data_IF_751733423969
#
_entry.id   IF_751733423969
#
_cell.length_a   1.000
_cell.length_b   1.000
_cell.length_c   1.000
_cell.angle_alpha   90.00
_cell.angle_beta   90.00
_cell.angle_gamma   90.00
#
_symmetry.space_group_name_H-M   'P 1'
#
loop_
_entity.id
_entity.type
_entity.pdbx_description
1 polymer ?
#
# COMPACT_ATOMS: atom_id res chain seq x y z
N UNK A 1 3.50 18.47 1.26
CA UNK A 1 2.22 19.31 1.35
C UNK A 1 1.68 19.18 3.18
N UNK A 2 1.13 18.22 3.56
CA UNK A 2 1.00 18.03 5.02
C UNK A 2 2.18 18.70 5.69
N UNK A 3 3.31 18.04 5.91
CA UNK A 3 4.40 18.44 6.62
C UNK A 3 5.16 20.22 6.83
N UNK A 4 4.68 20.64 5.52
CA UNK A 4 4.76 22.64 5.34
C UNK A 4 3.67 22.98 6.49
N UNK A 5 2.53 22.22 6.23
CA UNK A 5 1.06 22.84 7.18
C UNK A 5 1.40 22.36 8.87
N UNK A 6 2.49 21.31 9.07
CA UNK A 6 2.75 21.36 9.89
C UNK A 6 3.25 21.59 10.68
N UNK A 7 4.68 22.44 10.17
CA UNK A 7 5.45 23.45 10.30
C UNK A 7 4.68 25.01 10.60
N UNK A 8 4.03 25.13 10.10
CA UNK A 8 2.56 26.63 9.76
C UNK A 8 2.39 26.19 11.33
N UNK A 9 1.63 25.24 11.84
CA UNK A 9 0.86 25.07 12.99
C UNK A 9 1.92 25.33 13.92
N UNK A 10 2.84 24.84 13.89
CA UNK A 10 3.99 24.46 15.05
C UNK A 10 4.48 25.88 15.30
N UNK A 11 4.77 26.29 14.37
CA UNK A 11 5.60 28.29 14.44
C UNK A 11 4.06 29.00 14.87
N UNK A 12 2.98 28.86 14.37
CA UNK A 12 1.80 29.40 14.99
C UNK A 12 1.48 29.26 16.54
N UNK A 13 1.94 28.28 17.18
CA UNK A 13 1.48 27.83 18.17
C UNK A 13 2.98 28.02 19.28
N UNK A 14 4.09 28.46 18.48
CA UNK A 14 5.06 28.74 19.68
C UNK A 14 6.18 29.97 18.23
N UNK A 15 5.37 30.64 18.37
CA UNK A 15 6.16 31.48 17.79
C UNK A 15 7.56 32.31 17.95
N UNK A 16 8.37 32.02 18.75
CA UNK A 16 9.95 32.33 18.94
C UNK A 16 10.71 30.92 19.01
N UNK A 17 10.48 29.35 18.23
CA UNK A 17 10.65 28.35 18.19
C UNK A 17 11.99 28.46 16.95
N UNK A 18 12.87 27.80 17.01
CA UNK A 18 13.38 27.85 16.06
C UNK A 18 12.99 27.00 14.49
N UNK A 19 13.93 27.60 14.07
CA UNK A 19 13.71 26.30 12.78
C UNK A 19 13.72 25.37 12.37
N UNK A 20 14.88 24.94 13.10
CA UNK A 20 15.53 23.17 13.29
C UNK A 20 14.52 22.50 14.25
N UNK A 21 14.21 23.57 15.48
CA UNK A 21 13.16 22.56 16.16
C UNK A 21 11.47 22.42 16.01
N UNK A 22 11.24 23.85 15.16
CA UNK A 22 9.67 23.63 14.21
C UNK A 22 9.75 22.53 12.99
N UNK A 23 10.97 22.32 12.38
CA UNK A 23 10.79 20.62 11.50
C UNK A 23 11.22 19.35 12.55
N UNK A 24 11.45 19.34 12.97
CA UNK A 24 11.75 18.20 14.04
C UNK A 24 10.46 17.75 14.22
N UNK A 25 9.57 18.94 15.58
CA UNK A 25 7.99 18.59 15.55
C UNK A 25 7.34 18.58 14.61
N UNK A 26 7.52 18.94 13.11
CA UNK A 26 6.84 18.65 12.13
C UNK A 26 6.90 17.37 11.99
N UNK A 27 8.10 16.86 11.55
CA UNK A 27 8.60 15.53 11.38
C UNK A 27 7.90 14.63 12.24
N UNK A 28 8.25 14.73 13.61
CA UNK A 28 7.42 14.12 15.00
C UNK A 28 5.76 13.93 14.64
N UNK A 29 4.98 14.72 14.38
CA UNK A 29 3.78 15.02 14.61
C UNK A 29 3.37 14.33 12.91
N UNK A 30 3.88 14.56 11.55
CA UNK A 30 3.48 14.08 10.65
C UNK A 30 4.06 12.58 10.49
N UNK A 31 4.91 11.60 11.43
CA UNK A 31 4.83 10.29 11.21
C UNK A 31 4.28 9.67 11.83
N UNK A 32 4.14 10.36 13.54
CA UNK A 32 3.10 9.62 14.68
C UNK A 32 1.71 9.59 13.63
N UNK A 33 1.41 10.80 12.83
CA UNK A 33 0.05 10.48 12.30
C UNK A 33 -0.17 9.29 10.76
N UNK A 34 1.36 9.58 10.15
CA UNK A 34 1.08 8.51 9.14
C UNK A 34 1.08 7.24 9.88
N UNK A 35 2.02 6.76 11.03
CA UNK A 35 2.16 5.45 11.58
C UNK A 35 0.61 4.94 12.42
N UNK A 36 -0.24 5.89 12.65
CA UNK A 36 -1.73 5.58 13.17
C UNK A 36 -2.49 5.48 12.18
N UNK A 37 -2.39 6.50 10.57
CA UNK A 37 -3.12 5.53 9.48
C UNK A 37 -3.11 4.22 9.05
N UNK A 38 -1.46 4.08 9.24
CA UNK A 38 -0.71 2.33 9.14
C UNK A 38 -1.77 1.74 9.40
N UNK A 39 -1.70 1.46 11.06
CA UNK A 39 -2.14 0.38 12.07
C UNK A 39 -3.65 0.86 11.97
N UNK A 40 -4.23 2.04 11.58
CA UNK A 40 -5.80 2.11 12.62
C UNK A 40 -6.22 2.19 11.27
N UNK A 41 -6.24 2.27 10.23
CA UNK A 41 -6.82 2.28 8.77
C UNK A 41 -6.62 1.08 7.53
N UNK A 42 -5.16 1.74 7.51
CA UNK A 42 -4.74 0.67 5.99
C UNK A 42 -4.61 -0.48 6.56
N UNK A 43 -3.75 -1.26 7.57
CA UNK A 43 -3.99 -2.19 7.70
C UNK A 43 -5.08 -2.93 7.92
N UNK A 44 -6.46 -2.63 8.41
CA UNK A 44 -7.59 -3.29 8.26
C UNK A 44 -8.36 -3.53 7.11
N UNK A 45 -7.68 -2.55 5.69
CA UNK A 45 -8.33 -2.81 4.79
C UNK A 45 -7.53 -3.36 4.23
N UNK A 46 -6.41 -4.15 4.67
CA UNK A 46 -5.55 -5.19 3.86
C UNK A 46 -5.18 -6.22 4.57
N UNK A 47 -5.69 -6.33 5.49
CA UNK A 47 -5.58 -7.60 6.77
C UNK A 47 -6.53 -8.00 7.30
N UNK A 48 -7.35 -8.74 7.59
CA UNK A 48 -8.53 -9.45 8.32
C UNK A 48 -8.20 -8.67 9.85
N UNK A 49 -9.55 -7.66 10.30
CA UNK A 49 -9.09 -7.39 12.08
C UNK A 49 -8.49 -8.25 12.92
N UNK A 50 -9.14 -9.77 12.81
CA UNK A 50 -8.57 -10.90 13.68
C UNK A 50 -7.31 -10.95 13.64
N UNK A 51 -6.22 -11.01 12.78
CA UNK A 51 -4.96 -11.08 12.63
C UNK A 51 -4.73 -9.95 13.37
N UNK A 52 -4.85 -8.54 13.03
CA UNK A 52 -3.91 -7.84 13.66
C UNK A 52 -4.13 -7.67 15.19
N UNK A 53 -5.95 -7.77 15.63
CA UNK A 53 -5.65 -7.72 17.07
C UNK A 53 -5.52 -8.97 17.85
N UNK A 54 -5.27 -10.13 17.00
CA UNK A 54 -3.91 -11.22 17.73
C UNK A 54 -2.36 -10.78 17.91
N UNK A 55 -1.86 -9.96 16.46
CA UNK A 55 -0.62 -10.04 16.94
C UNK A 55 -0.26 -9.26 17.92
N UNK A 56 -1.44 -7.81 18.47
CA UNK A 56 -1.19 -6.96 18.87
C UNK A 56 -1.83 -7.42 20.36
N UNK A 57 -2.28 -8.61 20.90
CA UNK A 57 -1.86 -9.04 21.80
C UNK A 57 -1.48 -10.07 22.61
N UNK A 58 -1.28 -10.78 21.39
CA UNK A 58 -0.37 -12.18 21.85
C UNK A 58 1.07 -11.69 21.43
N UNK A 59 1.21 -11.04 20.82
CA UNK A 59 2.74 -10.64 19.82
C UNK A 59 2.58 -11.46 18.35
N UNK A 60 3.94 -11.16 18.34
CA UNK A 60 4.23 -11.50 16.48
C UNK A 60 4.88 -12.74 17.35
N UNK A 61 4.96 -13.90 16.28
CA UNK A 61 4.84 -15.07 16.13
C UNK A 61 6.28 -15.70 15.23
N UNK A 62 6.69 -14.90 14.35
CA UNK A 62 7.00 -15.13 12.76
C UNK A 62 8.31 -14.09 12.59
N UNK A 63 7.99 -13.04 12.65
CA UNK A 63 8.80 -11.83 12.55
C UNK A 63 9.27 -11.48 14.15
N UNK A 64 10.42 -12.25 13.69
CA UNK A 64 11.36 -12.18 15.43
C UNK A 64 13.03 -11.66 14.94
N UNK A 65 13.58 -10.07 14.59
CA UNK A 65 14.76 -9.45 14.07
C UNK A 65 15.78 -10.22 15.28
N UNK A 66 16.68 -10.38 14.86
CA UNK A 66 17.99 -10.57 15.50
C UNK A 66 18.37 -9.37 16.55
N UNK A 67 18.37 -9.39 17.90
CA UNK A 67 18.80 -8.09 18.40
C UNK A 67 18.07 -7.16 18.47
N UNK A 68 16.79 -7.20 18.06
CA UNK A 68 15.54 -6.32 17.90
C UNK A 68 16.13 -5.32 16.92
N UNK A 69 17.40 -6.05 15.92
CA UNK A 69 17.49 -5.33 14.90
C UNK A 69 16.58 -5.39 13.35
N UNK A 70 15.29 -4.09 13.46
CA UNK A 70 14.21 -3.94 12.69
C UNK A 70 15.28 -4.44 10.81
N UNK A 71 14.37 -5.09 10.18
CA UNK A 71 14.46 -5.78 8.65
C UNK A 71 13.25 -5.81 7.91
N UNK A 72 13.21 -6.08 6.84
CA UNK A 72 12.60 -5.83 5.94
C UNK A 72 12.80 -7.82 5.36
N UNK A 73 11.74 -8.46 5.31
CA UNK A 73 11.99 -9.86 5.30
C UNK A 73 11.77 -10.29 4.37
N UNK A 74 12.28 -10.93 3.45
CA UNK A 74 12.59 -11.11 1.73
C UNK A 74 10.91 -12.20 1.01
N UNK A 75 10.74 -12.44 2.66
CA UNK A 75 8.76 -12.90 2.29
C UNK A 75 8.11 -12.22 1.93
N UNK A 76 7.97 -10.66 3.14
CA UNK A 76 7.59 -9.78 3.44
C UNK A 76 7.56 -8.91 1.77
N UNK A 77 8.68 -8.91 1.01
CA UNK A 77 8.60 -7.48 0.16
C UNK A 77 8.14 -8.96 -1.17
N UNK A 78 7.70 -10.10 -1.14
CA UNK A 78 6.65 -10.73 -2.22
C UNK A 78 5.55 -10.99 -1.86
N UNK A 79 4.96 -11.41 -0.41
CA UNK A 79 3.84 -11.18 0.06
C UNK A 79 3.19 -9.50 -0.64
N UNK A 80 3.78 -8.72 0.06
CA UNK A 80 3.34 -7.17 -0.35
C UNK A 80 3.58 -6.61 -1.22
N UNK A 81 3.78 -7.50 -2.42
CA UNK A 81 3.50 -7.07 -3.72
C UNK A 81 2.13 -7.83 -3.73
N UNK A 82 1.52 -8.01 -3.38
CA UNK A 82 -0.24 -8.27 -3.54
C UNK A 82 -1.12 -7.08 -4.38
N UNK A 83 -0.72 -5.77 -4.13
CA UNK A 83 -1.03 -4.21 -4.53
C UNK A 83 -1.00 -4.86 -5.98
N UNK A 84 0.18 -5.43 -7.07
CA UNK A 84 -0.32 -5.42 -7.98
C UNK A 84 -1.09 -6.08 -8.92
N UNK A 85 -2.01 -6.66 -8.40
CA UNK A 85 -2.88 -7.45 -8.90
C UNK A 85 -4.32 -6.32 -8.55
N UNK A 86 -4.53 -5.71 -7.61
CA UNK A 86 -5.10 -4.18 -7.55
C UNK A 86 -5.22 -2.74 -8.51
N UNK A 87 -4.29 -3.69 -9.45
CA UNK A 87 -3.76 -2.16 -10.15
C UNK A 87 -4.94 -1.78 -10.90
N UNK A 88 -5.79 -0.73 -11.47
CA UNK A 88 -6.16 -0.75 -12.22
C UNK A 88 -5.47 0.32 -13.87
N UNK A 89 -6.09 -0.52 -15.22
CA UNK A 89 -5.46 -0.66 -16.40
C UNK A 89 -5.24 1.31 -16.80
N UNK A 90 -6.04 1.87 -16.02
CA UNK A 90 -5.93 3.72 -16.17
C UNK A 90 -6.92 3.63 -14.94
N UNK A 91 -6.47 5.33 -14.44
CA UNK A 91 -7.21 6.09 -13.48
C UNK A 91 -7.66 7.47 -14.11
N UNK A 92 -8.97 7.81 -13.56
CA UNK A 92 -8.98 9.27 -13.38
C UNK A 92 -8.23 10.54 -12.75
N UNK A 93 -6.83 10.98 -12.82
CA UNK A 93 -5.86 11.31 -11.87
C UNK A 93 -6.50 12.71 -11.69
N UNK A 94 -7.38 13.50 -12.13
CA UNK A 94 -7.83 15.11 -12.18
C UNK A 94 -9.19 14.94 -12.32
N UNK A 95 -9.91 15.68 -11.82
CA UNK A 95 -11.16 16.10 -12.23
C UNK A 95 -11.13 17.30 -12.74
N UNK A 96 -10.26 18.42 -13.24
CA UNK A 96 -10.13 18.96 -13.92
C UNK A 96 -9.16 19.64 -14.90
N UNK A 97 -8.86 18.24 -14.74
CA UNK A 97 -6.91 18.20 -15.29
C UNK A 97 -6.64 18.81 -16.62
N UNK A 98 -7.78 18.35 -17.81
CA UNK A 98 -7.40 18.84 -19.00
C UNK A 98 -8.50 19.79 -19.79
N UNK A 99 -7.87 20.99 -19.67
CA UNK A 99 -8.89 22.38 -19.82
C UNK A 99 -9.81 22.24 -18.97
N UNK A 100 -10.06 22.11 -17.59
CA UNK A 100 -11.33 22.04 -16.85
C UNK A 100 -12.04 20.70 -17.28
N UNK A 101 -11.60 20.08 -18.16
CA UNK A 101 -12.42 18.52 -18.00
C UNK A 101 -11.16 17.13 -17.30
N UNK A 102 -11.91 16.74 -16.97
CA UNK A 102 -11.03 15.19 -16.40
C UNK A 102 -10.22 14.52 -17.25
N UNK A 103 -8.95 14.62 -16.62
CA UNK A 103 -7.69 13.57 -16.80
C UNK A 103 -7.68 12.16 -17.03
N UNK A 104 -8.21 11.52 -17.46
CA UNK A 104 -7.95 9.93 -17.70
C UNK A 104 -6.45 9.61 -18.15
N UNK A 105 -5.63 8.40 -17.27
CA UNK A 105 -4.62 8.16 -17.87
C UNK A 105 -4.49 6.69 -17.79
N UNK A 106 -3.76 6.21 -19.06
CA UNK A 106 -3.52 5.19 -18.61
C UNK A 106 -2.64 5.12 -17.84
N UNK A 107 -2.00 3.33 -17.37
CA UNK A 107 -1.12 3.39 -15.87
C UNK A 107 0.33 3.54 -17.19
N UNK A 108 0.54 2.92 -18.27
CA UNK A 108 1.40 2.84 -19.33
C UNK A 108 0.70 2.74 -20.68
N UNK A 109 1.30 3.67 -21.64
CA UNK A 109 1.22 3.65 -22.99
C UNK A 109 2.21 4.00 -23.63
N UNK A 110 3.09 2.34 -24.57
CA UNK A 110 3.94 2.34 -25.24
C UNK A 110 4.69 3.40 -26.37
N UNK A 111 3.24 3.97 -27.04
CA UNK A 111 2.78 4.79 -27.92
C UNK A 111 3.69 6.30 -27.53
N UNK A 112 3.54 6.54 -26.45
CA UNK A 112 3.74 8.00 -25.16
C UNK A 112 5.48 8.02 -25.09
N UNK A 113 6.51 6.60 -25.48
CA UNK A 113 7.65 7.04 -25.43
C UNK A 113 8.13 8.10 -26.01
N UNK A 114 9.33 8.64 -24.46
CA UNK A 114 9.78 9.98 -25.11
C UNK A 114 8.88 11.63 -25.26
N UNK A 115 7.93 11.29 -24.77
CA UNK A 115 7.25 12.68 -24.77
C UNK A 115 7.30 13.42 -23.68
N UNK A 116 7.32 14.55 -23.74
CA UNK A 116 7.57 15.48 -22.31
C UNK A 116 6.63 15.68 -20.90
N UNK A 117 5.04 15.55 -21.64
CA UNK A 117 4.17 15.18 -20.51
C UNK A 117 3.32 14.32 -21.25
N UNK A 118 3.46 12.99 -20.84
CA UNK A 118 2.97 11.68 -21.77
C UNK A 118 1.53 11.60 -21.29
N UNK A 119 0.47 11.23 -22.48
CA UNK A 119 -0.79 10.91 -21.47
C UNK A 119 -1.42 10.20 -20.89
N UNK A 120 0.05 9.21 -20.33
CA UNK A 120 -0.51 8.05 -19.31
C UNK A 120 -0.18 8.68 -18.47
N UNK A 121 0.01 7.81 -17.00
CA UNK A 121 0.81 7.99 -15.58
C UNK A 121 1.87 7.62 -14.97
N UNK A 122 2.90 7.53 -15.93
CA UNK A 122 4.43 7.03 -16.01
C UNK A 122 4.72 8.47 -15.16
N UNK A 123 6.14 8.47 -14.43
CA UNK A 123 6.05 9.18 -13.59
C UNK A 123 7.45 10.14 -14.61
N UNK A 124 7.98 11.02 -14.03
CA UNK A 124 8.95 11.66 -14.28
C UNK A 124 8.48 12.98 -15.15
N UNK A 125 6.92 13.50 -15.21
CA UNK A 125 6.11 14.51 -15.88
C UNK A 125 5.20 15.13 -14.77
N UNK A 126 5.55 16.34 -14.95
CA UNK A 126 5.15 17.37 -13.78
C UNK A 126 4.16 18.56 -14.84
N UNK A 127 2.95 18.31 -15.42
CA UNK A 127 1.79 19.22 -15.74
C UNK A 127 1.14 19.26 -14.87
N UNK A 128 -0.21 20.40 -14.97
CA UNK A 128 -1.01 20.92 -13.92
C UNK A 128 -2.37 20.06 -13.95
N UNK A 129 -2.25 18.83 -15.28
CA UNK A 129 -3.11 17.59 -14.95
C UNK A 129 -2.53 16.59 -14.12
N UNK A 130 -1.60 16.15 -13.97
CA UNK A 130 -1.43 15.54 -12.60
C UNK A 130 -1.02 15.60 -11.62
N UNK A 131 -2.21 16.96 -11.15
CA UNK A 131 -2.12 16.96 -9.90
C UNK A 131 -3.08 16.38 -9.22
N UNK A 132 -3.18 14.94 -8.54
CA UNK A 132 -4.16 14.35 -8.44
C UNK A 132 -5.45 15.05 -7.58
N UNK A 133 -6.92 14.29 -8.05
CA UNK A 133 -7.78 14.72 -7.26
C UNK A 133 -8.16 13.53 -6.39
N UNK A 134 -7.44 13.51 -5.17
CA UNK A 134 -8.11 12.58 -4.02
C UNK A 134 -9.51 11.92 -4.12
N UNK A 135 -10.52 12.87 -4.18
CA UNK A 135 -11.82 12.27 -4.46
C UNK A 135 -12.11 11.09 -5.45
N UNK A 136 -11.30 10.56 -5.96
CA UNK A 136 -11.27 9.48 -7.15
C UNK A 136 -10.61 8.67 -6.19
N UNK A 137 -10.11 8.65 -5.02
CA UNK A 137 -9.38 7.55 -4.44
C UNK A 137 -9.86 7.53 -2.82
N UNK A 138 -10.18 8.32 -2.09
CA UNK A 138 -10.57 8.75 -0.72
C UNK A 138 -12.13 8.90 -1.15
N UNK A 139 -13.01 8.60 -0.05
CA UNK A 139 -14.60 8.95 0.21
C UNK A 139 -14.43 9.83 1.11
N UNK A 140 -14.60 11.16 1.01
CA UNK A 140 -14.80 12.22 1.47
C UNK A 140 -16.42 12.71 1.45
N UNK A 141 -17.22 11.80 1.46
CA UNK A 141 -18.24 11.63 1.51
C UNK A 141 -19.62 12.55 0.97
N UNK A 142 -20.35 12.46 0.70
CA UNK A 142 -21.47 13.81 0.33
C UNK A 142 -21.45 13.45 -1.04
N UNK A 143 -21.26 14.44 -1.76
CA UNK A 143 -21.36 14.70 -3.28
C UNK A 143 -19.95 13.80 -3.57
N UNK A 144 -19.05 13.80 -2.63
CA UNK A 144 -17.70 13.15 -3.37
C UNK A 144 -17.87 11.40 -3.25
N UNK A 145 -18.45 10.97 -2.49
CA UNK A 145 -18.78 9.53 -2.78
C UNK A 145 -18.67 8.46 -4.15
N UNK A 146 -19.57 9.25 -5.00
CA UNK A 146 -19.75 9.40 -6.50
C UNK A 146 -18.46 9.16 -7.57
N UNK A 147 -17.05 9.86 -6.91
CA UNK A 147 -16.33 9.81 -7.95
C UNK A 147 -15.11 8.59 -7.32
N UNK A 148 -15.21 8.21 -6.23
CA UNK A 148 -14.21 7.29 -5.66
C UNK A 148 -14.70 5.69 -6.42
N UNK A 149 -13.40 5.74 -6.77
CA UNK A 149 -13.17 4.17 -7.57
C UNK A 149 -12.27 3.40 -7.03
N UNK A 150 -12.98 1.99 -6.28
CA UNK A 150 -11.92 1.35 -5.57
C UNK A 150 -11.37 0.78 -6.74
N UNK A 151 -10.28 -0.13 -5.97
CA UNK A 151 -9.04 -0.67 -6.34
C UNK A 151 -9.69 -2.09 -6.71
N UNK A 152 -9.05 -2.86 -7.86
CA UNK A 152 -9.24 -4.22 -8.40
C UNK A 152 -8.96 -5.17 -6.80
N UNK A 153 -9.36 -6.66 -7.34
CA UNK A 153 -9.17 -7.20 -6.35
C UNK A 153 -7.96 -7.97 -6.03
N UNK A 154 -8.04 -8.49 -4.94
CA UNK A 154 -6.45 -9.25 -4.76
C UNK A 154 -6.76 -10.76 -5.22
N UNK A 155 -6.71 -10.85 -6.45
CA UNK A 155 -7.16 -12.09 -7.20
C UNK A 155 -5.82 -12.42 -8.17
N UNK A 156 -5.91 -13.98 -8.83
CA UNK A 156 -4.87 -13.98 -9.48
C UNK A 156 -5.20 -13.31 -10.91
N UNK A 157 -5.72 -12.84 -11.05
CA UNK A 157 -6.22 -11.72 -12.54
C UNK A 157 -5.03 -10.59 -11.91
N UNK A 158 -4.62 -9.96 -13.10
CA UNK A 158 -3.53 -8.88 -13.07
C UNK A 158 -4.29 -7.80 -14.62
N UNK A 159 -4.01 -6.70 -14.84
CA UNK A 159 -4.30 -5.56 -15.35
C UNK A 159 -3.58 -5.60 -16.63
N UNK A 160 -3.54 -5.79 -18.59
CA UNK A 160 -3.31 -5.82 -19.24
C UNK A 160 -1.66 -5.80 -19.49
N UNK A 161 -1.87 -4.35 -18.83
CA UNK A 161 -0.58 -3.08 -19.15
C UNK A 161 0.85 -3.47 -18.32
N UNK A 162 0.40 -4.63 -17.41
CA UNK A 162 1.57 -4.65 -16.18
C UNK A 162 2.14 -6.31 -16.79
N UNK A 163 1.81 -6.83 -18.65
CA UNK A 163 2.48 -7.62 -18.65
C UNK A 163 3.33 -6.72 -19.88
N UNK A 164 2.93 -5.79 -19.95
CA UNK A 164 3.80 -5.20 -21.06
C UNK A 164 4.57 -3.84 -20.34
N UNK A 165 5.42 -4.07 -19.51
CA UNK A 165 5.44 -2.61 -19.00
C UNK A 165 6.79 -1.72 -20.08
N UNK A 166 6.58 -0.66 -20.33
CA UNK A 166 7.75 0.12 -21.20
C UNK A 166 9.30 -0.43 -20.28
N UNK A 167 9.81 0.12 -21.24
CA UNK A 167 11.64 -0.58 -20.66
C UNK A 167 12.23 0.77 -19.68
N UNK A 168 12.02 2.16 -20.30
CA UNK A 168 11.85 3.32 -19.02
C UNK A 168 11.79 3.19 -17.76
N UNK A 169 10.68 2.52 -17.51
CA UNK A 169 10.07 2.29 -16.13
C UNK A 169 10.70 1.04 -15.22
N UNK A 170 11.84 0.26 -15.87
CA UNK A 170 12.45 -0.59 -15.28
C UNK A 170 13.94 -0.17 -15.20
N UNK A 171 14.00 -0.36 -13.70
CA UNK A 171 15.53 0.35 -13.58
C UNK A 171 16.49 -0.30 -14.23
N UNK A 172 16.94 -1.39 -14.79
CA UNK A 172 18.06 -2.23 -15.52
C UNK A 172 17.52 -1.55 -17.31
N UNK A 173 16.60 -1.23 -17.27
CA UNK A 173 15.95 -0.70 -18.98
C UNK A 173 15.81 -1.94 -19.76
N UNK A 174 16.04 -3.52 -19.15
CA UNK A 174 16.05 -5.01 -20.03
C UNK A 174 15.01 -5.60 -19.81
N UNK A 175 14.71 -6.46 -20.63
CA UNK A 175 13.74 -7.88 -20.04
C UNK A 175 13.69 -8.17 -19.03
N UNK A 176 12.63 -9.38 -18.27
CA UNK A 176 11.62 -9.17 -18.96
C UNK A 176 10.57 -7.95 -18.79
N UNK A 177 9.35 -7.61 -19.46
CA UNK A 177 8.72 -6.18 -19.20
C UNK A 177 7.54 -7.08 -18.67
N UNK A 178 7.32 -7.94 -18.22
CA UNK A 178 6.00 -8.97 -17.63
C UNK A 178 6.51 -8.68 -16.00
N UNK A 179 5.82 -7.48 -15.51
CA UNK A 179 5.76 -7.61 -13.88
C UNK A 179 5.25 -8.70 -13.30
N UNK A 180 4.62 -9.55 -13.95
CA UNK A 180 4.35 -10.87 -13.17
C UNK A 180 5.68 -12.06 -13.47
N UNK A 181 6.28 -11.80 -14.65
CA UNK A 181 7.58 -12.68 -14.91
C UNK A 181 8.59 -12.42 -14.10
N UNK A 182 8.60 -11.05 -13.54
CA UNK A 182 9.84 -10.11 -13.04
C UNK A 182 9.34 -10.60 -10.50
N UNK A 183 7.91 -10.68 -10.66
CA UNK A 183 7.89 -11.48 -9.72
C UNK A 183 8.35 -12.45 -9.34
N UNK A 184 7.71 -13.18 -10.05
CA UNK A 184 8.33 -14.89 -10.10
C UNK A 184 9.67 -15.38 -10.22
N UNK A 185 10.33 -14.74 -11.14
CA UNK A 185 11.81 -14.59 -11.03
C UNK A 185 12.47 -14.21 -9.67
N UNK A 186 11.67 -13.32 -8.68
CA UNK A 186 12.18 -12.57 -7.86
C UNK A 186 12.40 -13.81 -6.27
N UNK A 187 10.83 -14.90 -6.94
CA UNK A 187 11.01 -15.65 -5.96
C UNK A 187 11.85 -16.94 -5.92
N UNK A 188 12.22 -17.01 -7.19
CA UNK A 188 13.74 -17.86 -7.62
C UNK A 188 14.81 -17.51 -7.58
N UNK A 189 15.01 -16.16 -7.04
CA UNK A 189 16.20 -15.58 -6.64
C UNK A 189 16.61 -15.38 -5.38
N UNK A 190 15.34 -15.53 -4.45
CA UNK A 190 15.68 -15.29 -2.84
C UNK A 190 15.48 -16.72 -2.86
N UNK A 191 15.53 -17.59 -3.60
CA UNK A 191 14.96 -19.30 -3.26
C UNK A 191 13.46 -19.56 -2.07
N UNK A 192 12.76 -18.86 -2.59
CA UNK A 192 11.50 -18.93 -1.44
C UNK A 192 10.84 -20.47 -1.26
N UNK A 193 10.63 -20.38 0.02
CA UNK A 193 9.48 -21.51 -0.14
C UNK A 193 8.21 -21.36 -0.69
N UNK A 194 7.78 -22.21 -1.03
CA UNK A 194 6.34 -21.76 -1.73
C UNK A 194 4.88 -22.10 -0.48
N UNK A 195 3.88 -21.69 -1.00
CA UNK A 195 3.23 -21.32 -0.09
C UNK A 195 2.81 -21.85 0.84
N UNK A 196 2.40 -22.94 0.44
CA UNK A 196 1.95 -24.13 1.20
C UNK A 196 3.33 -24.69 2.28
N UNK A 197 4.15 -24.37 1.80
CA UNK A 197 5.61 -24.51 3.31
C UNK A 197 5.33 -23.43 4.46
N UNK A 198 5.35 -22.87 4.03
CA UNK A 198 5.11 -21.36 4.53
C UNK A 198 3.64 -21.38 5.62
N UNK A 199 2.83 -21.89 4.96
CA UNK A 199 1.28 -22.31 5.71
C UNK A 199 1.44 -23.70 6.75
N UNK A 200 2.16 -24.32 6.10
CA UNK A 200 2.73 -25.19 7.13
C UNK A 200 3.59 -24.97 8.31
N UNK A 201 4.52 -24.18 7.73
CA UNK A 201 6.04 -23.69 9.25
C UNK A 201 4.93 -22.87 9.90
N UNK A 202 3.62 -21.86 9.35
CA UNK A 202 2.71 -21.41 10.50
C UNK A 202 1.97 -21.64 10.78
N UNK A 203 1.86 -23.25 10.84
CA UNK A 203 0.41 -23.98 11.14
C UNK A 203 -0.52 -23.30 10.86
N UNK A 204 -0.80 -23.00 9.75
CA UNK A 204 -1.92 -22.34 8.67
C UNK A 204 -2.79 -23.56 8.00
N UNK A 205 -3.69 -23.43 7.87
CA UNK A 205 -4.39 -24.97 6.54
C UNK A 205 -3.76 -24.62 5.25
N UNK A 206 -2.88 -25.24 4.58
CA UNK A 206 -2.83 -24.96 3.16
C UNK A 206 -3.62 -25.41 2.15
N UNK A 207 -3.52 -24.35 1.32
CA UNK A 207 -4.52 -24.39 0.27
C UNK A 207 -3.94 -25.95 -0.42
N UNK A 208 -5.01 -26.36 -0.52
CA UNK A 208 -5.27 -28.00 -1.07
C UNK A 208 -4.93 -27.99 -2.83
N UNK A 209 -4.17 -29.20 -3.46
CA UNK A 209 -4.06 -29.51 -4.78
C UNK A 209 -5.47 -29.35 -5.30
N UNK A 210 -6.48 -29.43 -5.07
CA UNK A 210 -7.95 -29.35 -5.73
C UNK A 210 -8.09 -27.26 -6.10
N UNK A 211 -7.93 -27.14 -4.92
CA UNK A 211 -7.89 -25.19 -4.92
C UNK A 211 -6.95 -24.49 -6.22
N UNK A 212 -6.27 -25.32 -6.24
CA UNK A 212 -4.60 -25.07 -7.29
C UNK A 212 -4.88 -25.37 -8.26
N UNK A 213 -5.78 -26.68 -8.94
CA UNK A 213 -6.18 -27.78 -10.47
C UNK A 213 -5.72 -27.22 -11.34
N UNK A 214 -5.67 -25.66 -11.41
CA UNK A 214 -5.53 -24.76 -12.77
C UNK A 214 -4.05 -24.85 -12.77
N UNK A 215 -3.18 -24.40 -11.83
CA UNK A 215 -2.00 -24.92 -12.14
C UNK A 215 -0.50 -25.98 -12.89
N UNK A 216 -2.16 -27.21 -12.63
CA UNK A 216 -1.59 -28.65 -12.87
C UNK A 216 -1.14 -28.61 -14.52
N UNK A 217 -1.98 -27.97 -15.37
CA UNK A 217 -1.55 -28.06 -16.69
C UNK A 217 0.33 -27.25 -17.21
N UNK A 218 0.56 -26.07 -16.25
CA UNK A 218 1.82 -25.27 -16.76
C UNK A 218 2.40 -26.24 -16.14
N UNK A 219 2.58 -26.84 -14.52
CA UNK A 219 3.68 -27.70 -13.88
C UNK A 219 3.13 -28.90 -12.76
N UNK A 220 2.74 -29.88 -13.03
CA UNK A 220 2.25 -30.95 -12.36
C UNK A 220 2.46 -31.02 -10.53
N UNK A 221 3.61 -30.64 -10.53
CA UNK A 221 3.84 -29.92 -8.91
C UNK A 221 3.94 -28.81 -8.08
N UNK A 222 3.38 -27.82 -8.97
CA UNK A 222 2.89 -26.85 -8.89
C UNK A 222 1.62 -26.65 -7.80
N UNK A 223 0.91 -27.75 -7.82
CA UNK A 223 -0.17 -27.87 -7.16
C UNK A 223 -0.25 -28.49 -5.78
N UNK A 224 1.06 -28.77 -5.57
CA UNK A 224 2.11 -29.05 -4.27
C UNK A 224 2.98 -27.99 -3.34
N UNK A 225 3.23 -27.45 -4.25
CA UNK A 225 4.55 -26.66 -4.57
C UNK A 225 4.25 -25.21 -4.80
N UNK A 226 3.28 -24.28 -5.27
CA UNK A 226 3.20 -23.44 -5.73
C UNK A 226 4.21 -22.26 -5.27
N UNK A 227 4.48 -21.16 -6.68
CA UNK A 227 5.17 -20.17 -5.71
C UNK A 227 4.34 -19.25 -5.33
N UNK A 228 5.25 -18.80 -4.01
CA UNK A 228 4.71 -17.53 -3.30
C UNK A 228 4.12 -16.59 -3.53
N UNK A 229 4.28 -15.97 -4.37
CA UNK A 229 3.84 -15.05 -5.39
C UNK A 229 2.17 -15.22 -5.72
N UNK A 230 1.98 -16.24 -6.44
CA UNK A 230 0.89 -16.53 -6.94
C UNK A 230 -0.11 -17.16 -5.72
N UNK A 231 0.66 -18.14 -5.23
CA UNK A 231 0.00 -18.88 -3.42
C UNK A 231 -1.11 -17.32 -2.80
N UNK A 232 0.10 -16.42 -2.64
CA UNK A 232 -0.87 -14.95 -1.67
C UNK A 232 -1.81 -14.62 -2.31
N UNK A 233 -1.89 -14.57 -4.04
CA UNK A 233 -2.87 -13.97 -4.60
C UNK A 233 -4.31 -14.61 -4.86
N UNK A 234 -3.86 -16.24 -4.66
CA UNK A 234 -5.09 -17.52 -4.86
C UNK A 234 -5.38 -17.20 -3.60
N UNK A 235 -4.80 -17.45 -2.53
CA UNK A 235 -5.56 -17.36 -0.86
C UNK A 235 -6.42 -16.05 -0.73
N UNK A 236 -6.00 -15.13 -0.82
CA UNK A 236 -6.72 -13.79 -0.89
C UNK A 236 -8.07 -14.44 -1.89
N UNK A 237 -8.23 -14.76 -2.54
CA UNK A 237 -9.31 -14.65 -4.07
C UNK A 237 -9.89 -15.69 -3.26
N UNK A 238 -9.22 -16.89 -2.40
CA UNK A 238 -10.56 -17.79 -1.97
C UNK A 238 -10.93 -17.78 -0.80
N UNK A 239 -9.84 -17.44 0.29
CA UNK A 239 -10.57 -16.83 2.04
C UNK A 239 -10.88 -15.50 1.97
N UNK A 240 -11.01 -14.42 1.24
CA UNK A 240 -10.98 -13.53 2.06
C UNK A 240 -11.89 -12.40 0.83
N UNK A 241 -12.45 -13.36 -0.44
CA UNK A 241 -13.16 -12.83 -1.80
C UNK A 241 -12.30 -11.70 -2.63
N UNK A 242 -10.83 -11.99 -2.00
CA UNK A 242 -10.03 -10.69 -2.81
C UNK A 242 -9.78 -9.52 -2.22
N UNK A 243 -10.97 -9.29 -1.07
CA UNK A 243 -10.41 -8.23 -0.50
C UNK A 243 -9.58 -7.40 0.36
N UNK A 244 -9.43 -8.62 1.64
CA UNK A 244 -8.15 -8.84 2.20
C UNK A 244 -7.20 -9.65 2.00
N UNK A 245 -6.31 -9.78 2.35
CA UNK A 245 -4.94 -11.02 2.44
C UNK A 245 -5.43 -12.26 2.99
N UNK A 246 -5.49 -13.42 2.07
CA UNK A 246 -5.46 -14.82 3.31
C UNK A 246 -4.93 -14.53 4.31
N UNK A 247 -4.86 -15.81 5.15
CA UNK A 247 -4.06 -15.98 6.61
C UNK A 247 -2.32 -16.57 6.36
N UNK A 248 -1.47 -16.54 5.30
CA UNK A 248 -0.27 -16.61 5.28
C UNK A 248 -0.32 -14.98 5.00
N UNK A 249 -0.90 -14.41 3.90
CA UNK A 249 -0.68 -13.24 3.70
C UNK A 249 -0.27 -11.77 4.42
N UNK A 250 -2.00 -12.17 4.96
CA UNK A 250 -2.06 -11.51 6.30
C UNK A 250 -1.29 -11.80 7.87
N UNK A 251 -0.55 -12.40 7.99
CA UNK A 251 0.00 -12.73 8.90
C UNK A 251 1.28 -12.42 8.33
N UNK A 252 1.91 -12.56 7.53
CA UNK A 252 3.58 -11.91 7.11
C UNK A 252 3.37 -10.69 7.30
N UNK A 253 2.24 -9.88 6.38
CA UNK A 253 2.17 -8.43 6.63
C UNK A 253 2.04 -7.30 8.00
N UNK A 254 1.06 -8.21 8.64
CA UNK A 254 0.72 -7.82 9.70
C UNK A 254 1.79 -7.86 11.11
N UNK A 255 2.23 -8.54 11.26
CA UNK A 255 3.58 -8.66 12.17
C UNK A 255 4.86 -7.81 11.91
N UNK A 256 4.93 -7.86 9.82
CA UNK A 256 6.24 -7.36 9.95
C UNK A 256 5.86 -5.46 10.50
N UNK A 257 4.31 -5.22 9.88
CA UNK A 257 4.47 -3.33 10.24
C UNK A 257 4.18 -3.43 11.36
N UNK A 258 3.53 -3.86 12.74
CA UNK A 258 3.39 -4.06 14.09
C UNK A 258 4.62 -4.04 14.30
N UNK A 259 5.56 -5.15 13.98
CA UNK A 259 7.42 -4.85 14.47
C UNK A 259 8.06 -4.20 14.15
N UNK A 260 8.15 -3.56 12.78
CA UNK A 260 8.54 -2.28 13.03
C UNK A 260 8.06 -1.20 13.47
N UNK A 261 6.69 -1.34 13.91
CA UNK A 261 6.33 -0.19 14.46
C UNK A 261 6.99 0.17 15.94
N UNK A 262 6.78 -1.34 16.80
CA UNK A 262 7.17 -1.89 18.07
C UNK A 262 8.97 -1.61 17.97
N UNK A 263 9.55 -1.80 17.32
CA UNK A 263 10.95 -1.57 17.18
C UNK A 263 11.87 -0.54 16.83
N UNK A 264 10.87 0.29 15.89
CA UNK A 264 10.96 2.05 15.51
C UNK A 264 11.07 2.96 17.08
N UNK A 265 12.43 3.31 17.70
CA UNK A 265 12.26 4.33 18.53
C UNK A 265 12.06 5.29 18.41
N UNK A 266 11.78 5.95 17.16
CA UNK A 266 10.89 7.18 17.28
C UNK A 266 9.49 7.11 16.83
N UNK A 267 8.94 5.81 16.83
CA UNK A 267 7.59 5.26 16.48
C UNK A 267 6.52 5.74 17.73
N UNK A 268 5.79 6.68 17.49
CA UNK A 268 4.24 6.87 18.31
C UNK A 268 4.18 5.51 19.60
N UNK A 269 4.26 4.27 18.56
CA UNK A 269 3.23 3.09 19.24
C UNK A 269 4.97 2.26 20.45
N UNK A 270 5.89 3.18 20.26
CA UNK A 270 7.32 2.58 21.39
C UNK A 270 7.31 3.88 22.46
N UNK A 271 7.12 5.28 21.52
CA UNK A 271 7.46 6.48 22.25
C UNK A 271 6.45 6.82 23.74
N UNK A 272 5.11 6.42 22.99
CA UNK A 272 3.88 6.84 23.88
C UNK A 272 2.96 5.83 23.37
N UNK A 273 2.68 4.77 23.78
CA UNK A 273 1.87 3.81 22.97
C UNK A 273 0.03 3.98 23.35
N UNK A 274 0.32 4.80 24.25
CA UNK A 274 -1.64 5.49 24.44
C UNK A 274 -1.64 6.79 23.48
N UNK A 275 -0.62 7.08 22.42
CA UNK A 275 -0.71 8.84 22.05
C UNK A 275 -1.96 8.24 21.13
N UNK A 276 -2.92 9.32 20.71
CA UNK A 276 -4.15 9.32 19.84
C UNK A 276 -3.43 10.51 18.68
N UNK A 277 -3.81 10.73 17.71
CA UNK A 277 -3.92 11.75 16.57
C UNK A 277 -4.30 13.02 17.25
N UNK A 278 -3.86 14.38 16.84
CA UNK A 278 -4.14 15.42 17.65
C UNK A 278 -4.34 16.65 16.72
N UNK A 279 -4.45 16.39 15.47
CA UNK A 279 -5.15 17.38 14.26
C UNK A 279 -6.22 16.83 14.32
N UNK A 280 -6.99 18.01 13.56
CA UNK A 280 -8.75 17.68 13.61
C UNK A 280 -9.21 17.02 12.56
N UNK A 281 -10.18 16.08 13.07
CA UNK A 281 -10.69 14.97 12.03
C UNK A 281 -12.00 15.61 11.50
N UNK A 282 -12.43 14.95 10.33
CA UNK A 282 -13.84 15.19 9.60
C UNK A 282 -15.07 14.86 10.84
N UNK A 283 -14.98 13.54 10.88
CA UNK A 283 -16.32 12.99 11.99
C UNK A 283 -15.66 12.38 12.66
N UNK A 284 -16.17 12.73 13.93
CA UNK A 284 -15.76 11.91 15.42
C UNK A 284 -15.10 12.04 16.71
N UNK A 285 -14.33 11.17 17.41
CA UNK A 285 -13.58 11.63 18.08
C UNK A 285 -11.86 11.54 17.51
N UNK A 286 -10.12 11.90 17.74
CA UNK A 286 -9.41 12.01 17.70
C UNK A 286 -8.88 10.47 17.06
N UNK A 287 -9.27 9.79 17.53
CA UNK A 287 -8.56 8.35 17.33
C UNK A 287 -9.63 7.71 15.90
N UNK A 288 -10.57 8.40 15.51
CA UNK A 288 -10.76 8.36 13.84
C UNK A 288 -10.36 8.71 13.01
N UNK A 289 -9.17 9.73 12.98
CA UNK A 289 -8.14 9.99 12.11
C UNK A 289 -7.70 9.22 10.73
N UNK A 290 -8.21 9.33 9.83
CA UNK A 290 -7.98 8.48 8.68
C UNK A 290 -7.29 9.29 7.17
N UNK A 291 -6.65 8.78 6.16
CA UNK A 291 -6.53 9.52 5.06
C UNK A 291 -7.15 10.83 4.69
N UNK A 292 -8.62 10.59 4.96
CA UNK A 292 -9.45 11.71 4.53
C UNK A 292 -9.00 13.15 5.47
N UNK A 293 -8.56 12.68 6.44
CA UNK A 293 -8.16 14.40 7.59
C UNK A 293 -6.59 14.38 7.04
N UNK A 294 -5.71 13.33 7.37
CA UNK A 294 -4.49 13.79 6.45
C UNK A 294 -4.54 14.66 5.16
N UNK A 295 -5.09 14.19 4.75
CA UNK A 295 -5.33 15.05 3.08
C UNK A 295 -5.51 16.23 3.69
N UNK A 296 -6.70 16.48 4.12
CA UNK A 296 -7.35 17.73 4.41
C UNK A 296 -6.36 18.61 5.14
N UNK A 297 -5.79 18.27 5.81
CA UNK A 297 -4.71 19.05 6.80
C UNK A 297 -3.61 19.10 6.02
N UNK A 298 -3.80 18.56 4.95
CA UNK A 298 -2.18 19.40 3.76
C UNK A 298 -2.91 20.12 2.77
N UNK A 299 -4.42 20.69 2.63
CA UNK A 299 -4.87 21.10 1.96
C UNK A 299 -4.97 20.58 0.35
N UNK A 300 -4.97 19.68 0.22
CA UNK A 300 -4.96 18.69 -1.09
C UNK A 300 -6.67 18.38 -1.34
N UNK A 301 -7.13 18.02 -0.71
CA UNK A 301 -8.77 17.40 -0.45
C UNK A 301 -9.29 18.18 -1.52
N UNK A 302 -10.62 17.61 -1.94
CA UNK A 302 -11.52 18.27 -2.82
C UNK A 302 -11.95 19.88 -2.82
N UNK A 303 -12.22 20.27 -1.36
CA UNK A 303 -12.75 21.54 -1.31
C UNK A 303 -11.68 22.93 -1.45
N UNK A 304 -10.69 22.46 -0.88
CA UNK A 304 -9.50 23.50 -0.80
C UNK A 304 -8.52 23.36 -2.29
N UNK A 305 -8.85 22.14 -3.03
CA UNK A 305 -8.23 22.34 -4.56
C UNK A 305 -9.66 22.64 -5.52
N UNK A 306 -10.39 22.81 -5.16
CA UNK A 306 -11.86 23.32 -5.96
C UNK A 306 -12.01 22.33 -7.55
N UNK A 307 -11.49 20.90 -6.60
CA UNK A 307 -12.07 19.58 -7.64
C UNK A 307 -13.38 18.81 -7.07
#
# INVERSE_FOLDING_TARGET
MFHNHAVELIRSQNPAITDNEAYLQARRLTLWHYQWMILHEFLPHIVPQPVIDDVLTNGRHFYDPLHNEAFIPVEFQIVYRFGHSMVRPSYRANLHGDNGQPFFGMIFDPEEQGTVDPVDLRGFARAPRRFIGWQTFFDFGGAYSVDVKPNKRIDTKVSTPLFQLPLETIPSGTPPVSLMQRNLLRCVTWMLPSGQRIANEMSITPLSSAELTELQPIRASFVQSTPLFYYILKEAELREDGLRLGPVGARIVAEVFIGLLQLDPDSYFSVQPDWIPTLPTHDGPPESFRMIDFLTFAGVDPTNRGQ
#
